data_IF_726962234416
#
_entry.id   IF_726962234416
#
_cell.length_a   1.000
_cell.length_b   1.000
_cell.length_c   1.000
_cell.angle_alpha   90.00
_cell.angle_beta   90.00
_cell.angle_gamma   90.00
#
_symmetry.space_group_name_H-M   'P 1'
#
loop_
_entity.id
_entity.type
_entity.pdbx_description
1 polymer ?
#
# COMPACT_ATOMS: atom_id res chain seq x y z
N UNK A 1 -51.26 28.64 -2.03
CA UNK A 1 -50.86 28.02 -3.27
C UNK A 1 -49.12 28.63 -2.32
N UNK A 2 -49.01 27.84 -1.83
CA UNK A 2 -47.23 27.53 -1.03
C UNK A 2 -46.79 26.85 -2.01
N UNK A 3 -45.54 27.25 -2.47
CA UNK A 3 -44.58 26.43 -3.70
C UNK A 3 -43.74 25.69 -2.46
N UNK A 4 -43.94 23.94 -2.01
CA UNK A 4 -43.71 23.09 -1.94
C UNK A 4 -41.90 23.18 -2.03
N UNK A 5 -40.48 24.02 -1.67
CA UNK A 5 -39.32 23.24 -1.93
C UNK A 5 -38.85 22.04 -2.22
N UNK A 6 -38.19 21.70 -2.80
CA UNK A 6 -38.11 20.81 -3.13
C UNK A 6 -36.65 20.54 -1.72
N UNK A 7 -36.53 19.49 -1.22
CA UNK A 7 -35.93 18.75 -0.40
C UNK A 7 -34.67 18.12 -1.53
N UNK A 8 -33.69 18.74 -1.21
CA UNK A 8 -32.59 18.49 -1.73
C UNK A 8 -32.12 17.33 -0.98
N UNK A 9 -32.02 16.30 -1.43
CA UNK A 9 -32.23 14.94 -0.93
C UNK A 9 -30.48 14.59 -1.73
N UNK A 10 -29.46 14.79 -0.68
CA UNK A 10 -28.33 15.00 -0.71
C UNK A 10 -28.28 13.33 -0.42
N UNK A 11 -28.23 12.84 -1.48
CA UNK A 11 -27.59 11.48 -2.32
C UNK A 11 -26.09 11.42 -1.57
N UNK A 12 -26.44 11.06 -0.15
CA UNK A 12 -24.55 10.34 0.30
C UNK A 12 -24.24 9.44 -0.89
N UNK A 13 -23.98 10.00 -1.88
CA UNK A 13 -22.84 9.15 -2.71
C UNK A 13 -21.14 8.57 -1.73
N UNK A 14 -21.69 7.72 -1.08
CA UNK A 14 -20.63 6.64 -0.56
C UNK A 14 -19.44 6.65 -1.23
N UNK A 15 -18.93 7.53 -1.78
CA UNK A 15 -17.25 7.56 -2.35
C UNK A 15 -16.40 6.53 -1.98
N UNK A 16 -15.76 5.62 -3.34
CA UNK A 16 -14.91 4.85 -2.81
C UNK A 16 -13.51 5.22 -1.86
N UNK A 17 -12.70 4.39 -1.15
CA UNK A 17 -11.60 4.47 -0.65
C UNK A 17 -10.78 4.11 -0.73
N UNK A 18 -9.85 4.68 -1.62
CA UNK A 18 -8.39 3.86 -1.91
C UNK A 18 -7.39 3.76 -0.61
N UNK A 19 -6.78 2.65 0.02
CA UNK A 19 -6.43 2.35 1.28
C UNK A 19 -4.89 1.92 0.69
N UNK A 20 -3.77 3.13 0.98
CA UNK A 20 -2.43 2.75 1.05
C UNK A 20 -2.13 1.88 1.79
N UNK A 21 -2.36 2.25 2.96
CA UNK A 21 -1.31 1.33 4.42
C UNK A 21 -2.17 1.58 5.83
N UNK A 22 -1.95 0.85 6.90
CA UNK A 22 -2.35 0.65 8.36
C UNK A 22 -0.90 1.37 8.94
N UNK A 23 -1.52 2.00 10.08
CA UNK A 23 -0.08 2.60 10.89
C UNK A 23 -0.66 2.99 12.53
N UNK A 24 0.08 3.65 13.34
CA UNK A 24 -0.13 4.13 14.40
C UNK A 24 -0.63 6.03 14.08
N UNK A 25 -1.63 6.49 14.43
CA UNK A 25 -1.69 7.76 14.59
C UNK A 25 -0.37 8.54 14.59
N UNK A 26 0.00 9.43 13.81
CA UNK A 26 1.45 10.46 13.79
C UNK A 26 0.95 10.94 15.65
N UNK A 27 1.93 11.27 16.14
CA UNK A 27 2.06 11.90 17.24
C UNK A 27 2.11 13.24 16.70
N UNK A 28 3.29 13.65 15.82
CA UNK A 28 3.56 14.50 15.93
C UNK A 28 2.72 15.21 13.73
N UNK A 29 2.63 16.58 13.86
CA UNK A 29 2.67 16.44 11.97
C UNK A 29 2.96 16.15 11.59
N UNK A 30 2.79 14.94 10.52
CA UNK A 30 3.29 14.70 9.66
C UNK A 30 2.19 15.09 8.35
N UNK A 31 3.05 15.19 7.46
CA UNK A 31 3.18 15.90 6.02
C UNK A 31 2.86 14.55 5.30
N UNK A 32 1.46 13.95 5.01
CA UNK A 32 0.88 13.48 3.90
C UNK A 32 1.41 13.31 2.58
N UNK A 33 1.78 12.67 1.73
CA UNK A 33 2.36 12.55 0.71
C UNK A 33 0.85 12.66 -0.43
N UNK A 34 0.86 13.57 -1.37
CA UNK A 34 0.36 13.41 -2.81
C UNK A 34 0.57 11.82 -3.23
N UNK A 35 -1.27 11.33 -3.50
CA UNK A 35 -1.76 10.38 -3.84
C UNK A 35 -1.78 9.41 -5.16
N UNK A 36 -2.40 8.79 -5.71
CA UNK A 36 -2.44 8.90 -6.75
C UNK A 36 -3.14 9.77 -8.10
N UNK A 37 -4.20 10.92 -7.67
CA UNK A 37 -4.33 12.20 -8.30
C UNK A 37 -4.68 12.95 -7.40
N UNK A 38 -4.84 12.90 -5.67
CA UNK A 38 -5.72 14.20 -4.92
C UNK A 38 -4.04 13.39 -3.45
N UNK A 39 -4.18 14.78 -2.61
CA UNK A 39 -3.70 14.76 -1.28
C UNK A 39 -4.36 13.42 -0.31
N UNK A 40 -3.35 12.73 -0.20
CA UNK A 40 -3.57 11.27 1.20
C UNK A 40 -4.39 11.67 2.23
N UNK A 41 -5.26 11.82 2.74
CA UNK A 41 -5.84 11.59 4.26
C UNK A 41 -5.74 10.52 5.40
N UNK A 42 -5.42 10.72 6.44
CA UNK A 42 -5.26 9.80 7.64
C UNK A 42 -6.77 9.64 7.65
N UNK A 43 -7.28 8.53 8.10
CA UNK A 43 -8.41 8.26 9.13
C UNK A 43 -8.14 7.55 9.60
N UNK A 44 -8.63 7.85 11.14
CA UNK A 44 -8.07 7.38 12.62
C UNK A 44 -9.61 6.93 12.81
N UNK A 45 -9.05 5.32 13.65
CA UNK A 45 -10.59 5.01 14.71
C UNK A 45 -9.42 4.00 15.60
N UNK A 46 -9.87 4.19 16.79
CA UNK A 46 -8.97 4.43 18.47
C UNK A 46 -7.43 4.92 18.13
N UNK A 47 -6.87 3.99 18.46
CA UNK A 47 -5.53 3.58 18.31
C UNK A 47 -5.04 3.40 16.90
N UNK A 48 -5.46 3.50 15.96
CA UNK A 48 -5.08 2.97 14.48
C UNK A 48 -5.45 3.83 13.59
N UNK A 49 -4.65 3.49 12.51
CA UNK A 49 -4.62 4.70 11.50
C UNK A 49 -4.48 3.93 10.13
N UNK A 50 -5.74 4.63 9.06
CA UNK A 50 -5.57 4.37 7.50
C UNK A 50 -4.78 5.41 6.54
N UNK A 51 -4.00 5.56 5.63
CA UNK A 51 -3.85 6.43 4.74
C UNK A 51 -4.45 6.38 3.55
N UNK A 52 -5.53 7.02 3.41
CA UNK A 52 -6.31 6.91 2.06
C UNK A 52 -6.60 8.02 1.35
N UNK A 53 -6.90 7.54 -0.04
CA UNK A 53 -7.41 8.60 -0.68
C UNK A 53 -9.14 8.58 -1.41
N UNK A 54 -9.91 9.31 -1.46
CA UNK A 54 -11.47 8.90 -1.20
C UNK A 54 -11.86 9.66 -2.83
N UNK A 55 -12.86 8.86 -3.45
CA UNK A 55 -13.26 9.13 -5.06
C UNK A 55 -12.60 8.44 -5.77
N UNK A 56 -11.07 7.57 -5.95
CA UNK A 56 -10.75 7.42 -6.73
C UNK A 56 -10.93 5.96 -7.51
N UNK A 57 -11.51 6.12 -8.31
CA UNK A 57 -12.23 4.76 -9.38
C UNK A 57 -10.91 4.25 -9.64
N UNK A 58 -9.98 2.65 -9.09
CA UNK A 58 -9.41 2.49 -9.97
C UNK A 58 -10.13 1.98 -11.89
N UNK A 59 -11.36 1.48 -11.62
CA UNK A 59 -11.79 1.00 -12.80
C UNK A 59 -11.73 1.78 -13.94
N UNK A 60 -11.55 2.73 -14.10
CA UNK A 60 -11.43 4.14 -15.12
C UNK A 60 -9.59 3.56 -15.09
N UNK A 61 -8.70 3.11 -14.44
CA UNK A 61 -7.41 3.49 -14.65
C UNK A 61 -7.15 2.19 -15.59
N UNK A 62 -7.43 1.14 -15.27
CA UNK A 62 -7.42 -0.20 -15.50
C UNK A 62 -6.96 -0.60 -17.01
N UNK A 63 -8.00 0.00 -17.64
CA UNK A 63 -7.69 -0.19 -19.27
C UNK A 63 -6.57 0.36 -20.34
N UNK A 64 -5.53 1.85 -19.01
CA UNK A 64 -4.64 2.18 -20.08
C UNK A 64 -3.02 1.86 -19.54
N UNK A 65 -2.33 0.84 -20.07
CA UNK A 65 -1.06 0.19 -19.82
C UNK A 65 0.18 1.32 -18.82
N UNK A 66 0.33 2.38 -19.51
CA UNK A 66 0.78 3.27 -18.69
C UNK A 66 0.25 4.07 -17.63
N UNK A 67 -0.93 4.44 -17.71
CA UNK A 67 -1.35 5.08 -16.65
C UNK A 67 -1.56 3.98 -15.45
N UNK A 68 -1.83 2.79 -15.57
CA UNK A 68 -1.81 1.73 -14.85
C UNK A 68 -0.05 1.76 -14.35
N UNK A 69 0.90 1.47 -14.77
CA UNK A 69 2.27 1.54 -14.59
C UNK A 69 2.63 3.03 -13.19
N UNK A 70 2.29 3.79 -14.31
CA UNK A 70 2.19 4.60 -13.32
C UNK A 70 1.69 5.02 -11.89
N UNK A 71 0.72 4.65 -11.79
CA UNK A 71 -0.30 4.11 -10.26
C UNK A 71 0.54 3.89 -9.69
N UNK A 72 0.96 2.29 -10.36
CA UNK A 72 1.75 1.23 -9.18
C UNK A 72 3.20 1.97 -8.91
N UNK A 73 3.73 2.74 -9.95
CA UNK A 73 4.78 3.04 -8.89
C UNK A 73 4.33 4.51 -7.79
N UNK A 74 3.16 5.46 -8.40
CA UNK A 74 2.51 6.36 -7.41
C UNK A 74 2.45 5.79 -6.00
N UNK A 75 1.78 4.74 -6.12
CA UNK A 75 1.88 4.16 -5.05
C UNK A 75 2.56 3.29 -4.10
N UNK A 76 3.56 2.58 -4.91
CA UNK A 76 4.40 2.50 -4.17
C UNK A 76 5.67 3.28 -3.25
N UNK A 77 5.64 4.38 -4.22
CA UNK A 77 6.43 6.10 -3.47
C UNK A 77 5.61 6.57 -2.12
N UNK A 78 4.09 6.46 -1.98
CA UNK A 78 3.50 6.91 -1.39
C UNK A 78 3.64 5.91 0.01
N UNK A 79 3.73 4.91 -0.03
CA UNK A 79 4.14 4.02 0.74
C UNK A 79 5.83 4.01 1.36
N UNK A 80 6.87 4.33 0.34
CA UNK A 80 7.87 4.73 0.81
C UNK A 80 8.17 5.62 1.44
N UNK A 81 7.86 6.86 1.27
CA UNK A 81 7.55 8.29 1.87
C UNK A 81 7.30 8.09 3.13
N UNK A 82 5.90 7.21 3.24
CA UNK A 82 5.50 7.30 4.85
C UNK A 82 6.21 6.17 5.68
N UNK A 83 6.94 5.30 4.91
CA UNK A 83 7.65 4.13 5.58
C UNK A 83 8.90 4.67 6.37
N UNK A 84 9.64 5.74 5.95
CA UNK A 84 10.63 6.77 6.18
C UNK A 84 10.16 7.49 7.73
N UNK A 85 9.39 7.54 8.20
CA UNK A 85 8.88 8.45 8.64
C UNK A 85 8.03 7.30 10.50
N UNK A 86 7.70 6.32 9.74
CA UNK A 86 6.97 5.61 10.49
C UNK A 86 6.49 3.86 10.22
N UNK A 87 6.38 3.26 11.03
CA UNK A 87 6.40 1.86 10.76
C UNK A 87 4.47 1.80 10.45
N UNK A 88 4.54 1.33 9.54
CA UNK A 88 3.46 1.07 8.47
C UNK A 88 3.09 -0.55 7.78
N UNK A 89 1.89 -1.15 7.57
CA UNK A 89 1.66 -2.46 6.93
C UNK A 89 1.10 -1.54 5.58
N UNK A 90 2.28 -1.67 4.67
CA UNK A 90 1.61 -1.60 3.25
C UNK A 90 0.56 -2.60 2.99
N UNK A 91 -0.79 -1.92 2.02
CA UNK A 91 -1.72 -2.88 1.38
C UNK A 91 -1.47 -3.02 -0.05
N UNK A 92 -2.21 -3.49 -0.17
CA UNK A 92 -1.72 -4.22 -1.91
C UNK A 92 -2.13 -2.88 -2.80
N UNK A 93 -1.59 -2.88 -3.93
CA UNK A 93 -2.15 -2.09 -4.66
C UNK A 93 -3.28 -2.65 -5.20
N UNK A 94 -4.57 -1.68 -5.19
CA UNK A 94 -5.87 -1.81 -5.60
C UNK A 94 -6.45 -1.90 -4.40
N UNK A 95 -6.27 -2.15 -3.30
CA UNK A 95 -7.18 -2.27 -2.03
C UNK A 95 -8.23 -0.81 -2.07
N UNK A 96 -9.57 -1.18 -2.40
CA UNK A 96 -10.69 -0.21 -2.36
C UNK A 96 -11.49 -0.44 -1.09
N UNK A 97 -12.15 0.22 -0.38
CA UNK A 97 -13.42 0.16 0.12
C UNK A 97 -14.78 0.86 -0.33
N UNK A 98 -15.72 0.74 -0.18
CA UNK A 98 -16.64 1.33 -0.53
C UNK A 98 -16.85 2.22 -0.01
N UNK A 99 -16.83 2.50 0.97
CA UNK A 99 -17.25 4.03 1.58
C UNK A 99 -15.85 4.33 3.07
N UNK A 100 -15.93 5.11 3.70
CA UNK A 100 -15.57 6.22 4.77
C UNK A 100 -16.19 4.63 5.61
N UNK A 101 -17.60 4.85 5.96
CA UNK A 101 -18.13 3.96 7.10
C UNK A 101 -17.54 1.96 7.22
N UNK A 102 -17.53 2.14 5.49
CA UNK A 102 -16.84 0.49 5.77
C UNK A 102 -15.46 0.00 6.20
N UNK A 103 -14.23 1.25 5.63
CA UNK A 103 -13.26 1.56 6.20
C UNK A 103 -13.30 1.56 7.80
N UNK A 104 -13.96 2.58 8.80
CA UNK A 104 -13.92 2.74 9.87
C UNK A 104 -14.61 1.29 10.64
N UNK A 105 -15.56 0.72 10.36
CA UNK A 105 -15.74 -0.55 10.58
C UNK A 105 -14.44 -1.98 10.73
N UNK A 106 -14.12 -2.06 9.05
CA UNK A 106 -12.90 -2.78 8.98
C UNK A 106 -11.65 -2.32 9.88
N UNK A 107 -11.45 -1.53 10.26
CA UNK A 107 -10.42 -1.03 10.98
C UNK A 107 -10.83 -1.38 12.71
N UNK A 108 -12.00 -1.15 12.96
CA UNK A 108 -11.85 -1.63 14.52
C UNK A 108 -12.23 -2.79 14.03
N UNK A 109 -13.13 -3.76 13.28
CA UNK A 109 -12.94 -5.18 13.17
C UNK A 109 -11.58 -5.74 13.38
N UNK A 110 -10.35 -5.08 13.11
CA UNK A 110 -9.26 -5.88 12.84
C UNK A 110 -8.34 -5.61 13.48
N UNK A 111 -8.24 -4.16 14.37
CA UNK A 111 -7.29 -3.18 15.45
C UNK A 111 -6.68 -4.31 15.66
N UNK A 112 -6.99 -5.30 16.51
CA UNK A 112 -6.09 -5.96 17.73
C UNK A 112 -4.90 -7.12 16.71
N UNK A 113 -5.70 -7.62 15.63
CA UNK A 113 -4.47 -8.16 14.59
C UNK A 113 -3.47 -7.10 13.70
N UNK A 114 -3.96 -5.67 13.63
CA UNK A 114 -2.85 -4.28 12.87
C UNK A 114 -2.34 -4.47 14.10
N UNK A 115 -2.17 -3.98 15.76
CA UNK A 115 -1.66 -3.52 16.12
C UNK A 115 -0.21 -5.10 16.77
N UNK A 116 -0.71 -6.19 16.95
CA UNK A 116 -0.18 -7.06 16.50
C UNK A 116 0.96 -7.27 15.74
N UNK A 117 0.60 -6.77 14.21
CA UNK A 117 1.66 -6.30 13.20
C UNK A 117 2.51 -5.35 13.20
N UNK A 118 1.71 -4.20 13.51
CA UNK A 118 2.63 -2.81 13.90
C UNK A 118 3.68 -3.17 15.13
N UNK A 119 3.24 -3.85 16.19
CA UNK A 119 4.09 -3.55 17.44
C UNK A 119 5.24 -4.85 17.18
N UNK A 120 5.11 -5.88 15.87
CA UNK A 120 5.87 -6.69 15.72
C UNK A 120 7.43 -5.83 14.89
N UNK A 121 7.00 -4.90 13.76
CA UNK A 121 7.77 -4.13 13.29
C UNK A 121 8.24 -2.93 13.37
N UNK A 122 7.87 -2.47 14.28
CA UNK A 122 8.36 -1.17 15.12
C UNK A 122 9.85 -0.83 15.10
N UNK A 123 11.18 -1.19 15.15
CA UNK A 123 12.46 -1.04 15.56
C UNK A 123 12.86 -2.05 14.13
N UNK A 124 12.36 -2.38 13.08
CA UNK A 124 12.44 -3.65 12.26
C UNK A 124 12.80 -2.54 11.01
N UNK A 125 13.37 -3.08 9.98
CA UNK A 125 13.26 -2.93 8.41
C UNK A 125 13.33 -3.93 7.60
N UNK A 126 12.69 -3.59 6.80
CA UNK A 126 12.63 -4.76 5.36
C UNK A 126 14.33 -4.67 4.22
N UNK A 127 14.95 -5.73 4.20
CA UNK A 127 16.08 -5.93 3.71
C UNK A 127 15.68 -7.03 2.38
N UNK A 128 15.52 -6.68 0.91
CA UNK A 128 15.91 -7.74 0.19
C UNK A 128 17.36 -7.96 -0.58
N UNK A 129 17.74 -9.51 -0.77
CA UNK A 129 19.50 -9.79 -1.15
C UNK A 129 18.70 -10.10 -2.55
N UNK A 130 19.59 -9.70 -3.41
CA UNK A 130 19.32 -10.42 -4.94
C UNK A 130 20.53 -11.21 -4.99
N UNK A 131 20.80 -12.16 -5.33
CA UNK A 131 22.52 -12.67 -5.49
C UNK A 131 21.61 -13.15 -6.89
N UNK A 132 22.50 -12.98 -8.20
CA UNK A 132 23.03 -13.35 -9.49
C UNK A 132 24.33 -14.36 -9.99
N UNK A 133 23.70 -15.75 -9.83
CA UNK A 133 24.79 -16.47 -9.71
C UNK A 133 25.72 -16.00 -11.16
N UNK A 134 26.84 -15.93 -10.74
CA UNK A 134 28.02 -15.95 -11.93
C UNK A 134 28.76 -17.22 -12.41
N UNK A 135 28.58 -17.30 -13.82
CA UNK A 135 29.10 -18.40 -14.31
C UNK A 135 30.92 -18.17 -13.72
N UNK A 136 31.10 -19.70 -13.39
CA UNK A 136 32.69 -19.54 -13.22
C UNK A 136 33.50 -20.14 -14.37
N UNK A 137 34.28 -19.80 -15.42
CA UNK A 137 35.22 -20.47 -15.93
C UNK A 137 35.70 -21.36 -15.01
N UNK A 138 35.63 -22.62 -15.78
CA UNK A 138 36.36 -24.00 -15.12
C UNK A 138 37.68 -24.28 -16.02
N UNK A 139 38.17 -22.91 -17.07
CA UNK A 139 39.19 -23.94 -17.89
C UNK A 139 38.73 -24.88 -18.53
N UNK A 140 39.40 -25.30 -19.50
CA UNK A 140 39.17 -26.47 -20.45
C UNK A 140 39.30 -28.10 -19.50
N UNK A 141 38.85 -28.71 -19.72
CA UNK A 141 38.66 -30.00 -18.85
C UNK A 141 40.22 -30.77 -19.77
N UNK A 142 40.59 -31.62 -18.80
CA UNK A 142 42.14 -32.17 -19.20
C UNK A 142 41.19 -33.48 -20.26
N UNK A 143 41.97 -33.44 -21.40
CA UNK A 143 41.25 -34.37 -22.43
C UNK A 143 41.87 -35.46 -21.99
N UNK A 144 42.71 -35.83 -21.03
CA UNK A 144 42.83 -36.90 -20.93
C UNK A 144 42.37 -37.81 -19.45
N UNK A 145 41.70 -37.31 -19.17
CA UNK A 145 40.57 -37.73 -17.96
C UNK A 145 40.24 -39.19 -17.75
N UNK A 146 41.11 -40.10 -17.67
CA UNK A 146 41.05 -41.64 -17.21
C UNK A 146 39.78 -41.66 -15.79
N UNK A 147 38.24 -42.10 -16.00
CA UNK A 147 37.30 -41.88 -15.23
C UNK A 147 37.69 -42.09 -13.53
N UNK A 148 39.37 -42.32 -12.98
CA UNK A 148 39.22 -42.35 -11.77
C UNK A 148 39.74 -41.25 -11.16
N UNK A 149 39.35 -39.90 -11.45
CA UNK A 149 40.44 -38.89 -11.06
C UNK A 149 39.45 -37.65 -10.94
N UNK A 150 38.15 -38.20 -10.18
CA UNK A 150 36.82 -37.51 -9.72
C UNK A 150 36.78 -37.03 -8.63
N UNK A 151 37.51 -37.75 -7.47
CA UNK A 151 37.86 -37.28 -5.93
C UNK A 151 39.07 -37.20 -5.31
#
# INVERSE_FOLDING_TARGET
MEPESPKAVEELIEEPVYVYGICYPPQEGLTLPLGLEQATRLVVVEDIAAIVESGLSLGEMLPDDPRLLSAVLSHDRVICDLFQHMPLLPMRFGTQLASLDQLQHHLGRHALDYRTKLAALGDKAEYQLKLTPQAIDLGPLPTDLKGREYF
#
